data_IF_167758256838
#
_entry.id   IF_167758256838
#
_cell.length_a   1.000
_cell.length_b   1.000
_cell.length_c   1.000
_cell.angle_alpha   90.00
_cell.angle_beta   90.00
_cell.angle_gamma   90.00
#
_symmetry.space_group_name_H-M   'P 1'
#
loop_
_entity.id
_entity.type
_entity.pdbx_description
1 polymer ?
#
# COMPACT_ATOMS: atom_id res chain seq x y z
N UNK A 1 -26.68 -7.41 -22.00
CA UNK A 1 -26.37 -6.57 -21.17
C UNK A 1 -26.75 -7.04 -19.58
N UNK A 2 -26.03 -6.87 -18.55
CA UNK A 2 -26.32 -6.82 -17.37
C UNK A 2 -26.29 -5.53 -16.73
N UNK A 3 -27.34 -5.11 -15.91
CA UNK A 3 -27.89 -4.19 -15.09
C UNK A 3 -27.72 -4.11 -13.86
N UNK A 4 -26.73 -3.69 -12.89
CA UNK A 4 -26.26 -4.37 -11.19
C UNK A 4 -26.22 -2.60 -10.87
N UNK A 5 -26.75 -2.63 -9.10
CA UNK A 5 -27.60 -1.53 -8.63
C UNK A 5 -26.52 -0.57 -8.53
N UNK A 6 -26.45 0.60 -8.21
CA UNK A 6 -25.14 1.51 -7.69
C UNK A 6 -24.75 1.45 -6.54
N UNK A 7 -25.65 0.63 -5.45
CA UNK A 7 -24.75 0.50 -4.07
C UNK A 7 -23.62 -1.35 -4.25
N UNK A 8 -22.03 -0.32 -3.75
CA UNK A 8 -21.17 -1.17 -3.96
C UNK A 8 -21.08 -2.84 -3.59
N UNK A 9 -21.81 -3.10 -2.28
CA UNK A 9 -22.11 -4.26 -1.67
C UNK A 9 -23.07 -4.97 -1.94
N UNK A 10 -24.00 -4.71 -2.57
CA UNK A 10 -25.42 -5.48 -3.12
C UNK A 10 -24.83 -5.71 -4.65
N UNK A 11 -24.22 -4.62 -5.23
CA UNK A 11 -23.50 -4.77 -6.52
C UNK A 11 -22.55 -6.57 -6.86
N UNK A 12 -21.89 -6.40 -5.68
CA UNK A 12 -20.31 -7.21 -5.53
C UNK A 12 -21.37 -8.64 -5.30
N UNK A 13 -22.25 -8.70 -4.45
CA UNK A 13 -22.81 -9.85 -3.86
C UNK A 13 -23.80 -10.72 -5.12
N UNK A 14 -24.76 -9.39 -5.78
CA UNK A 14 -24.98 -9.79 -7.07
C UNK A 14 -24.28 -10.23 -8.41
N UNK A 15 -23.21 -10.01 -8.43
CA UNK A 15 -22.32 -10.05 -9.06
C UNK A 15 -21.74 -11.57 -9.32
N UNK A 16 -20.67 -11.77 -7.86
CA UNK A 16 -20.57 -12.93 -7.53
C UNK A 16 -21.32 -14.07 -7.72
N UNK A 17 -22.89 -13.71 -6.99
CA UNK A 17 -23.73 -14.63 -6.87
C UNK A 17 -24.35 -15.14 -8.68
N UNK A 18 -24.71 -14.66 -9.37
CA UNK A 18 -25.40 -14.44 -10.84
C UNK A 18 -24.60 -14.40 -12.25
N UNK A 19 -23.92 -13.28 -11.99
CA UNK A 19 -22.98 -12.78 -12.79
C UNK A 19 -22.10 -13.74 -13.16
N UNK A 20 -21.13 -13.84 -12.37
CA UNK A 20 -19.86 -14.54 -12.44
C UNK A 20 -20.01 -16.34 -13.20
N UNK A 21 -21.16 -17.05 -12.38
CA UNK A 21 -21.66 -18.39 -12.55
C UNK A 21 -22.23 -17.98 -14.30
N UNK A 22 -23.38 -17.04 -14.55
CA UNK A 22 -23.35 -16.88 -15.67
C UNK A 22 -22.42 -17.04 -17.17
N UNK A 23 -21.39 -15.61 -16.69
CA UNK A 23 -20.23 -15.77 -17.46
C UNK A 23 -19.54 -17.11 -17.86
N UNK A 24 -19.47 -17.59 -16.56
CA UNK A 24 -18.62 -19.08 -16.43
C UNK A 24 -19.12 -19.93 -17.84
N UNK A 25 -20.00 -20.42 -17.10
CA UNK A 25 -20.69 -21.30 -18.22
C UNK A 25 -20.81 -20.68 -19.92
N UNK A 26 -21.22 -19.28 -19.99
CA UNK A 26 -21.15 -19.31 -22.10
C UNK A 26 -19.97 -19.28 -21.88
N UNK A 27 -18.59 -18.79 -21.19
CA UNK A 27 -17.45 -18.31 -21.45
C UNK A 27 -16.23 -20.00 -21.73
N UNK A 28 -17.40 -21.10 -21.01
CA UNK A 28 -17.05 -22.13 -20.80
C UNK A 28 -15.54 -22.53 -19.65
N UNK A 29 -15.75 -21.71 -18.84
CA UNK A 29 -14.46 -21.37 -17.96
C UNK A 29 -13.69 -21.36 -18.17
N UNK A 30 -13.25 -20.44 -19.25
CA UNK A 30 -11.65 -20.01 -19.59
C UNK A 30 -11.00 -19.50 -17.86
N UNK A 31 -9.77 -19.57 -17.86
CA UNK A 31 -9.20 -18.98 -17.07
C UNK A 31 -8.59 -17.80 -17.16
N UNK A 32 -8.81 -17.19 -15.83
CA UNK A 32 -8.47 -15.46 -15.88
C UNK A 32 -7.23 -15.54 -16.56
N UNK A 33 -7.19 -14.10 -17.09
CA UNK A 33 -5.81 -13.34 -17.25
C UNK A 33 -5.20 -13.81 -16.42
N UNK A 34 -3.64 -14.02 -16.38
CA UNK A 34 -2.95 -13.97 -15.85
C UNK A 34 -2.71 -12.13 -15.28
N UNK A 35 -2.34 -12.15 -13.77
CA UNK A 35 -2.30 -11.11 -13.20
C UNK A 35 -0.75 -10.70 -12.66
N UNK A 36 -0.42 -9.11 -12.30
CA UNK A 36 0.33 -9.06 -11.63
C UNK A 36 -0.11 -7.39 -11.10
N UNK A 37 0.42 -6.83 -9.90
CA UNK A 37 0.21 -5.87 -9.48
C UNK A 37 1.36 -5.19 -8.72
N UNK A 38 2.06 -4.49 -9.12
CA UNK A 38 3.60 -3.91 -8.24
C UNK A 38 3.09 -2.45 -7.69
N UNK A 39 3.65 -2.47 -6.30
CA UNK A 39 2.98 -1.35 -5.42
C UNK A 39 4.45 -0.44 -5.19
N UNK A 40 3.90 0.61 -5.65
CA UNK A 40 4.96 2.19 -5.36
C UNK A 40 4.60 3.46 -4.41
N UNK A 41 5.56 3.41 -4.12
CA UNK A 41 5.75 4.75 -2.99
C UNK A 41 6.81 6.15 -3.24
N UNK A 42 6.26 6.66 -2.94
CA UNK A 42 7.20 8.25 -3.19
C UNK A 42 7.40 8.81 -4.53
N UNK A 43 6.94 8.08 -5.55
CA UNK A 43 6.89 8.83 -7.25
C UNK A 43 5.28 8.96 -7.38
N UNK A 44 5.07 10.24 -7.77
CA UNK A 44 3.99 10.26 -8.53
C UNK A 44 3.42 10.00 -9.59
N UNK A 45 2.13 9.53 -10.26
CA UNK A 45 1.80 8.90 -11.33
C UNK A 45 2.71 9.12 -12.63
N UNK A 46 2.97 10.23 -12.91
CA UNK A 46 3.66 10.52 -14.12
C UNK A 46 4.96 10.05 -14.10
N UNK A 47 5.82 10.24 -13.13
CA UNK A 47 6.71 9.79 -13.01
C UNK A 47 7.34 8.11 -13.14
N UNK A 48 6.18 7.33 -12.13
CA UNK A 48 5.99 5.89 -12.44
C UNK A 48 5.61 5.61 -14.42
N UNK A 49 4.61 6.33 -14.64
CA UNK A 49 4.60 5.89 -16.30
C UNK A 49 5.62 6.05 -17.03
N UNK A 50 6.23 6.89 -17.27
CA UNK A 50 7.52 7.52 -17.69
C UNK A 50 8.63 6.23 -17.60
N UNK A 51 8.80 5.48 -16.06
CA UNK A 51 9.43 4.32 -16.54
C UNK A 51 9.16 3.21 -16.87
N UNK A 52 7.65 2.81 -16.71
CA UNK A 52 7.28 1.62 -17.31
C UNK A 52 6.87 1.56 -18.89
N UNK A 53 6.36 3.16 -19.43
CA UNK A 53 6.45 3.25 -21.07
C UNK A 53 7.47 2.25 -21.35
N UNK A 54 7.34 1.94 -22.90
CA UNK A 54 7.82 1.27 -23.49
C UNK A 54 7.56 -0.26 -22.94
N UNK A 55 8.08 -0.41 -21.92
CA UNK A 55 8.05 -2.10 -21.47
C UNK A 55 6.65 -2.92 -22.01
N UNK A 56 5.88 -2.22 -21.94
CA UNK A 56 4.35 -2.85 -21.96
C UNK A 56 3.92 -2.88 -23.42
N UNK A 57 4.59 -1.80 -24.22
CA UNK A 57 4.28 -2.14 -25.66
C UNK A 57 5.04 -3.86 -26.10
N UNK A 58 6.16 -3.56 -25.57
CA UNK A 58 7.61 -4.91 -25.82
C UNK A 58 6.66 -6.14 -25.39
N UNK A 59 6.59 -5.97 -24.43
CA UNK A 59 5.90 -7.38 -23.55
C UNK A 59 4.30 -8.12 -24.59
N UNK A 60 3.53 -7.26 -24.79
CA UNK A 60 2.68 -7.62 -25.20
C UNK A 60 1.41 -8.03 -23.50
N UNK A 61 1.81 -7.27 -22.88
CA UNK A 61 1.00 -6.95 -21.85
C UNK A 61 -0.05 -5.52 -21.85
N UNK A 62 -0.92 -5.69 -21.17
CA UNK A 62 -1.92 -4.56 -20.62
C UNK A 62 -1.49 -3.68 -19.35
N UNK A 63 -1.04 -2.50 -18.94
CA UNK A 63 -0.98 -1.77 -18.04
C UNK A 63 -1.86 -0.78 -17.53
N UNK A 64 -1.91 -0.99 -16.16
CA UNK A 64 -3.00 0.50 -15.71
C UNK A 64 -2.48 0.76 -14.27
N UNK A 65 -2.18 2.06 -14.39
CA UNK A 65 -2.23 2.70 -13.20
C UNK A 65 -2.81 3.41 -12.59
N UNK A 66 -2.97 3.08 -11.06
CA UNK A 66 -3.96 3.41 -10.16
C UNK A 66 -3.42 4.08 -9.02
N UNK A 67 -3.08 5.84 -9.35
CA UNK A 67 -2.72 6.48 -7.81
C UNK A 67 -4.13 6.51 -6.91
N UNK A 68 -3.22 6.49 -5.86
CA UNK A 68 -3.63 6.31 -4.49
C UNK A 68 -3.16 7.52 -3.32
N UNK A 69 -3.02 7.81 -1.97
CA UNK A 69 -2.64 8.03 -0.85
C UNK A 69 -1.72 7.15 -0.83
N UNK A 70 -1.96 5.89 -1.00
CA UNK A 70 -0.68 4.79 -0.64
C UNK A 70 0.34 4.69 -2.12
N UNK A 71 0.21 5.43 -2.33
CA UNK A 71 1.02 5.33 -3.78
C UNK A 71 0.68 5.12 -5.17
N UNK A 72 1.31 4.01 -6.12
CA UNK A 72 0.65 3.91 -7.04
C UNK A 72 1.19 2.69 -7.76
N UNK A 73 -0.25 2.06 -8.01
CA UNK A 73 0.13 0.63 -8.32
C UNK A 73 -0.17 0.65 -9.96
N UNK A 74 0.96 -0.41 -10.53
CA UNK A 74 1.19 -0.88 -11.87
C UNK A 74 0.64 -2.07 -12.17
N UNK A 75 -0.56 -2.34 -12.85
CA UNK A 75 -1.68 -3.42 -12.76
C UNK A 75 -1.02 -3.86 -14.03
N UNK A 76 -0.51 -5.25 -14.03
CA UNK A 76 -0.27 -5.63 -15.28
C UNK A 76 -1.04 -6.80 -15.94
N UNK A 77 -1.38 -7.28 -16.76
CA UNK A 77 -2.17 -8.26 -17.57
C UNK A 77 -1.47 -8.54 -18.85
N UNK A 78 -1.36 -10.08 -19.03
CA UNK A 78 -0.95 -10.81 -19.78
C UNK A 78 -1.72 -10.93 -20.95
N UNK A 79 -1.40 -10.29 -21.95
CA UNK A 79 -2.37 -10.50 -23.42
C UNK A 79 -2.08 -11.66 -24.67
N UNK A 80 -3.12 -12.26 -25.09
CA UNK A 80 -2.07 -12.71 -26.53
C UNK A 80 -2.67 -14.13 -26.13
N UNK A 81 -2.19 -14.91 -26.95
CA UNK A 81 -1.96 -16.24 -27.06
C UNK A 81 -1.29 -17.22 -25.80
N UNK A 82 0.16 -16.41 -25.76
CA UNK A 82 1.31 -16.64 -25.02
C UNK A 82 1.50 -16.12 -23.46
N UNK A 83 -0.03 -15.72 -22.76
CA UNK A 83 -0.27 -14.96 -21.88
C UNK A 83 0.31 -16.05 -21.12
N UNK A 84 1.06 -15.96 -20.01
CA UNK A 84 1.94 -16.49 -19.32
C UNK A 84 2.34 -15.95 -17.97
N UNK A 85 2.36 -16.65 -16.68
CA UNK A 85 3.04 -15.71 -15.52
C UNK A 85 4.43 -15.69 -15.40
N UNK A 86 4.89 -16.19 -16.34
CA UNK A 86 6.68 -16.05 -16.22
C UNK A 86 6.97 -14.65 -17.22
N UNK A 87 6.06 -14.75 -18.06
CA UNK A 87 6.32 -13.15 -18.81
C UNK A 87 5.90 -12.27 -18.30
N UNK A 88 4.82 -12.40 -17.04
CA UNK A 88 4.83 -11.23 -16.06
C UNK A 88 5.82 -11.04 -15.41
N UNK A 89 6.23 -11.73 -14.78
CA UNK A 89 7.31 -12.07 -14.26
C UNK A 89 9.13 -11.37 -14.35
N UNK A 90 8.84 -11.50 -15.73
CA UNK A 90 10.15 -10.82 -16.19
C UNK A 90 10.01 -9.25 -16.49
N UNK A 91 8.42 -8.65 -16.29
CA UNK A 91 8.06 -7.28 -16.61
C UNK A 91 8.29 -6.38 -15.40
N UNK A 92 7.47 -7.84 -14.40
CA UNK A 92 8.10 -7.39 -12.51
C UNK A 92 9.45 -6.85 -12.67
N UNK A 93 10.17 -8.05 -12.67
CA UNK A 93 11.68 -7.85 -12.78
C UNK A 93 12.33 -6.20 -13.19
N UNK A 94 12.00 -6.49 -14.51
CA UNK A 94 12.77 -4.88 -15.28
C UNK A 94 11.56 -3.28 -14.20
N UNK A 95 10.68 -3.68 -14.18
CA UNK A 95 10.01 -2.67 -13.30
C UNK A 95 10.94 -2.55 -11.56
N UNK A 96 10.77 -3.48 -11.37
CA UNK A 96 11.66 -3.21 -10.32
C UNK A 96 13.24 -2.38 -10.67
N UNK A 97 14.19 -3.13 -11.63
CA UNK A 97 15.24 -2.41 -11.76
C UNK A 97 15.08 -1.19 -12.34
N UNK A 98 14.24 -0.87 -12.62
CA UNK A 98 13.79 0.71 -12.97
C UNK A 98 13.44 1.62 -11.94
N UNK A 99 12.18 1.29 -10.88
CA UNK A 99 11.31 1.95 -9.68
C UNK A 99 12.54 2.11 -8.49
N UNK A 100 13.42 0.53 -8.41
CA UNK A 100 14.34 0.51 -7.68
C UNK A 100 13.70 0.24 -6.15
N UNK A 101 13.69 1.26 -5.39
CA UNK A 101 13.34 1.08 -3.45
C UNK A 101 12.25 1.75 -3.74
N UNK A 102 11.37 2.47 -4.94
CA UNK A 102 10.31 2.91 -4.99
C UNK A 102 9.03 1.93 -5.12
N UNK A 103 9.61 0.73 -5.67
CA UNK A 103 8.84 -0.89 -5.40
C UNK A 103 8.77 -1.15 -4.23
N UNK A 104 8.08 -1.24 -3.55
CA UNK A 104 7.63 -1.77 -2.11
C UNK A 104 6.78 -3.46 -2.09
N UNK A 105 6.30 -3.23 -2.95
CA UNK A 105 5.69 -5.05 -3.08
C UNK A 105 5.12 -5.39 -4.14
N UNK A 106 4.84 -6.62 -4.16
CA UNK A 106 4.05 -7.10 -5.51
C UNK A 106 2.89 -7.86 -5.09
N UNK A 107 1.87 -7.81 -5.57
CA UNK A 107 0.43 -8.66 -5.70
C UNK A 107 0.09 -8.09 -4.38
N UNK A 108 -0.51 -9.06 -3.52
CA UNK A 108 -1.74 -8.87 -2.50
C UNK A 108 -0.57 -8.49 -0.98
N UNK A 109 0.68 -8.29 -1.47
CA UNK A 109 1.28 -7.45 -0.07
C UNK A 109 1.20 -6.09 0.64
N UNK A 110 0.67 -6.24 1.47
CA UNK A 110 0.48 -4.38 1.63
C UNK A 110 1.83 -3.75 2.33
N UNK A 111 1.78 -2.61 2.41
CA UNK A 111 2.78 -1.70 3.34
C UNK A 111 3.40 -2.06 4.39
N UNK A 112 2.24 -2.48 5.16
CA UNK A 112 2.36 -2.19 7.10
C UNK A 112 2.60 -4.31 6.73
N UNK A 113 2.70 -4.92 6.29
CA UNK A 113 2.87 -6.38 6.15
C UNK A 113 4.32 -6.17 5.94
N UNK A 114 4.89 -5.31 4.81
CA UNK A 114 6.37 -5.54 4.47
C UNK A 114 7.35 -4.44 5.52
N UNK A 115 6.60 -3.56 6.38
CA UNK A 115 7.32 -3.27 7.45
C UNK A 115 7.34 -4.12 8.20
N UNK A 116 5.93 -5.11 8.67
CA UNK A 116 6.11 -6.00 9.69
C UNK A 116 7.64 -6.79 9.79
N UNK A 117 7.50 -7.68 8.44
CA UNK A 117 8.47 -8.28 7.71
C UNK A 117 9.88 -7.87 8.22
N UNK A 118 9.96 -6.64 7.73
CA UNK A 118 11.29 -5.94 7.53
C UNK A 118 12.00 -5.65 9.16
N UNK A 119 10.76 -5.23 10.13
CA UNK A 119 10.84 -5.36 11.97
C UNK A 119 11.69 -6.64 11.99
N UNK A 120 10.43 -7.62 11.67
CA UNK A 120 11.32 -8.73 12.49
C UNK A 120 12.13 -9.62 12.12
N UNK A 121 12.62 -9.54 10.70
CA UNK A 121 13.64 -9.92 10.03
C UNK A 121 15.23 -9.70 10.96
N UNK A 122 14.87 -8.00 11.12
CA UNK A 122 15.95 -7.43 12.55
C UNK A 122 16.00 -7.77 13.75
N UNK A 123 14.88 -7.96 14.18
CA UNK A 123 14.76 -8.56 15.71
C UNK A 123 14.69 -7.13 16.12
N UNK A 124 13.87 -6.26 15.24
CA UNK A 124 14.02 -4.73 15.53
C UNK A 124 12.19 -4.46 16.62
N UNK A 125 11.94 -3.52 17.78
CA UNK A 125 10.45 -3.51 17.68
C UNK A 125 10.44 -1.82 17.11
N UNK A 126 9.04 -1.57 17.38
CA UNK A 126 8.77 -0.30 17.21
C UNK A 126 7.59 0.33 17.55
N UNK A 127 7.98 1.62 18.22
CA UNK A 127 6.96 2.73 18.77
C UNK A 127 6.75 3.18 18.20
N UNK A 128 5.19 3.93 18.24
CA UNK A 128 4.96 5.36 17.76
C UNK A 128 4.64 6.46 18.52
N UNK A 129 4.61 7.76 17.94
CA UNK A 129 4.05 8.83 18.61
C UNK A 129 3.28 9.38 17.66
N UNK A 130 1.96 9.78 17.66
CA UNK A 130 0.88 10.41 16.55
C UNK A 130 0.63 11.41 17.61
N UNK A 131 0.12 12.55 15.94
CA UNK A 131 -0.79 13.85 16.72
C UNK A 131 -1.67 13.75 15.61
N UNK A 132 -1.83 14.35 14.32
CA UNK A 132 -2.64 14.95 13.22
C UNK A 132 -3.18 13.70 12.70
N UNK A 133 -2.82 12.31 12.68
CA UNK A 133 -3.20 10.84 12.48
C UNK A 133 -4.03 10.48 13.74
N UNK A 134 -3.55 10.52 14.49
CA UNK A 134 -5.06 10.25 15.20
C UNK A 134 -4.64 8.89 15.95
N UNK A 135 -3.95 7.79 15.82
CA UNK A 135 -3.66 6.42 15.92
C UNK A 135 -3.72 5.57 14.52
N UNK A 136 -3.92 6.41 13.52
CA UNK A 136 -4.24 5.45 12.52
C UNK A 136 -2.67 4.54 11.79
N UNK A 137 -1.45 5.19 12.30
CA UNK A 137 -0.07 4.73 12.13
C UNK A 137 0.03 3.36 12.85
N UNK A 138 -0.40 3.64 14.15
CA UNK A 138 -0.42 2.22 14.93
C UNK A 138 -1.63 1.42 14.72
N UNK A 139 -2.71 1.63 14.27
CA UNK A 139 -3.58 0.90 13.56
C UNK A 139 -3.38 -0.18 12.42
N UNK A 140 -2.76 0.87 11.90
CA UNK A 140 -2.94 -0.16 10.45
C UNK A 140 -1.20 -1.37 10.51
N UNK A 141 -0.34 -0.67 11.72
CA UNK A 141 0.42 -1.54 12.25
C UNK A 141 0.09 -3.20 12.61
N UNK A 142 -1.55 -2.52 13.54
CA UNK A 142 -1.82 -3.83 14.22
C UNK A 142 -3.02 -4.51 13.56
N UNK A 143 -3.08 -3.76 12.28
CA UNK A 143 -3.99 -4.95 11.33
C UNK A 143 -3.41 -6.10 10.79
N UNK A 144 -2.36 -6.22 11.15
CA UNK A 144 -1.05 -7.17 10.72
C UNK A 144 -1.47 -8.36 11.62
N UNK A 145 -1.56 -9.55 11.36
CA UNK A 145 -1.54 -10.79 12.16
C UNK A 145 -0.09 -10.69 12.62
N UNK A 146 0.57 -11.22 13.77
CA UNK A 146 1.97 -11.23 14.89
C UNK A 146 2.72 -9.85 14.78
N UNK A 147 1.40 -8.97 14.83
CA UNK A 147 1.92 -7.35 15.01
C UNK A 147 2.55 -7.28 16.69
N UNK A 148 2.65 -7.68 17.31
CA UNK A 148 2.69 -7.74 18.67
C UNK A 148 3.83 -8.64 18.81
N UNK A 149 4.68 -9.20 18.12
CA UNK A 149 6.16 -9.51 17.92
C UNK A 149 7.12 -8.38 17.52
N UNK A 150 6.56 -7.51 16.68
CA UNK A 150 7.81 -6.02 16.25
C UNK A 150 7.20 -4.72 16.80
N UNK A 151 5.49 -4.92 17.25
CA UNK A 151 4.85 -3.37 17.70
C UNK A 151 4.42 -3.17 19.40
N UNK A 152 5.46 -2.27 19.54
CA UNK A 152 5.62 -2.08 20.92
C UNK A 152 4.56 -1.50 21.52
N UNK A 153 3.65 -0.11 21.25
CA UNK A 153 2.53 0.35 21.50
C UNK A 153 2.71 1.92 20.48
N UNK A 154 1.92 2.72 21.11
CA UNK A 154 1.46 4.13 20.64
C UNK A 154 1.06 5.14 21.45
N UNK A 155 1.41 6.13 21.45
CA UNK A 155 1.00 7.65 22.47
C UNK A 155 0.11 8.52 21.04
N UNK A 156 -1.23 8.41 21.21
CA UNK A 156 -1.96 10.31 20.91
C UNK A 156 -1.92 11.04 21.54
N UNK A 157 -1.18 11.49 21.39
CA UNK A 157 -1.01 13.08 21.69
C UNK A 157 -1.81 14.31 21.25
N UNK A 158 -3.01 14.53 21.33
CA UNK A 158 -3.19 15.28 19.88
C UNK A 158 -3.27 16.52 20.68
N UNK A 159 -3.68 16.89 21.87
CA UNK A 159 -3.12 18.12 22.59
C UNK A 159 -1.80 18.25 22.84
N UNK A 160 -1.52 19.25 22.95
CA UNK A 160 0.16 19.65 23.38
C UNK A 160 0.34 19.44 24.47
N UNK A 161 -0.62 19.69 25.59
CA UNK A 161 0.00 19.32 26.90
C UNK A 161 -0.18 17.36 26.94
N UNK A 162 -0.67 16.79 26.49
CA UNK A 162 0.19 15.63 26.29
C UNK A 162 1.12 15.43 25.58
N UNK A 163 1.48 16.34 24.85
CA UNK A 163 2.81 15.89 24.13
C UNK A 163 3.79 16.29 25.53
N UNK A 164 3.85 17.44 25.80
CA UNK A 164 4.86 17.58 27.05
C UNK A 164 4.44 16.67 28.27
N UNK A 165 3.39 16.68 28.86
CA UNK A 165 3.30 15.93 30.53
C UNK A 165 3.65 14.04 29.87
N UNK A 166 3.61 13.27 28.39
CA UNK A 166 3.43 12.19 28.19
C UNK A 166 5.14 11.63 27.59
N UNK A 167 5.15 12.65 26.89
CA UNK A 167 6.37 12.61 25.60
C UNK A 167 7.51 13.34 26.04
N UNK A 168 7.25 14.30 26.89
CA UNK A 168 8.25 15.20 27.65
C UNK A 168 8.90 16.61 26.43
N UNK A 169 7.93 16.73 25.33
CA UNK A 169 8.59 17.93 24.69
C UNK A 169 8.16 18.94 25.47
N UNK A 170 9.28 19.68 25.25
CA UNK A 170 9.73 21.04 25.69
C UNK A 170 8.71 21.95 25.04
N UNK A 171 7.96 23.24 25.95
CA UNK A 171 6.95 24.01 26.14
C UNK A 171 7.73 25.10 25.15
N UNK A 172 8.78 25.36 25.19
CA UNK A 172 9.49 26.16 24.56
C UNK A 172 9.60 26.22 22.91
N UNK A 173 9.76 24.76 23.05
CA UNK A 173 9.94 24.11 21.38
C UNK A 173 8.91 24.24 20.66
N UNK A 174 7.62 23.65 21.45
CA UNK A 174 6.01 23.89 21.04
C UNK A 174 5.81 25.44 20.74
N UNK A 175 6.21 26.47 21.62
CA UNK A 175 6.27 27.81 21.49
C UNK A 175 7.03 28.68 20.36
N UNK A 176 8.16 27.70 19.87
CA UNK A 176 8.89 28.89 18.89
C UNK A 176 8.75 27.90 17.41
N UNK A 177 8.14 26.92 17.37
CA UNK A 177 8.00 25.73 15.91
C UNK A 177 6.73 25.45 16.12
N UNK A 178 5.56 25.54 16.79
CA UNK A 178 4.64 25.00 16.69
C UNK A 178 4.39 23.66 16.87
N UNK A 179 3.29 23.23 16.99
CA UNK A 179 3.12 21.76 17.06
C UNK A 179 3.24 20.47 16.24
N UNK A 180 3.05 21.50 14.93
CA UNK A 180 3.36 20.36 13.55
C UNK A 180 4.70 21.09 13.08
N UNK A 181 5.92 20.19 13.89
CA UNK A 181 6.97 20.56 12.98
C UNK A 181 8.06 19.86 13.06
N UNK A 182 8.97 19.71 12.22
CA UNK A 182 9.87 18.45 12.33
C UNK A 182 10.54 18.53 14.13
N UNK A 183 11.23 19.95 14.56
CA UNK A 183 11.92 19.60 16.21
C UNK A 183 11.09 18.95 17.08
N UNK A 184 9.47 19.20 16.83
CA UNK A 184 8.64 19.02 18.18
C UNK A 184 8.21 17.37 17.51
N UNK A 185 8.15 17.02 16.46
CA UNK A 185 8.54 15.43 15.99
C UNK A 185 9.25 14.47 16.34
N UNK A 186 10.59 15.30 16.18
CA UNK A 186 11.52 14.47 16.68
C UNK A 186 11.80 14.36 18.49
N UNK A 187 11.15 15.13 18.78
CA UNK A 187 10.78 14.88 20.65
C UNK A 187 10.30 13.95 20.92
N UNK A 188 8.92 14.41 20.37
CA UNK A 188 7.39 13.33 20.77
C UNK A 188 8.42 11.92 19.80
N UNK A 189 9.11 11.45 19.18
CA UNK A 189 9.65 10.48 18.50
C UNK A 189 10.71 10.11 19.66
N UNK A 190 11.09 10.67 20.10
CA UNK A 190 12.33 10.30 21.57
C UNK A 190 11.99 9.88 22.75
N UNK A 191 10.39 10.73 22.61
CA UNK A 191 9.93 10.38 24.11
C UNK A 191 8.97 9.09 24.37
N UNK A 192 8.83 8.22 22.71
CA UNK A 192 7.96 7.60 22.74
C UNK A 192 8.75 5.71 22.79
#
# INVERSE_FOLDING_TARGET
IVALPGVPSEMRAIFEASVVPWLTERTGGAPPFPRRTVHTFGLGEVAVDDHVEGLVHAAGCEVGLLASPKGVEVRLRAMGKERTRERLDSVVDEIRRRLGDAVYAVDGRTMETVVGDLLSARGWTLAVAESCTGGLVGHRLTEVPGSSGYFFGGWVTYDNRAKTEWLGVDPSSLAAHGAVSEPVAAMMAEGA
#
